data_IF_554761487046
#
_entry.id   IF_554761487046
#
_cell.length_a   1.000
_cell.length_b   1.000
_cell.length_c   1.000
_cell.angle_alpha   90.00
_cell.angle_beta   90.00
_cell.angle_gamma   90.00
#
_symmetry.space_group_name_H-M   'P 1'
#
loop_
_entity.id
_entity.type
_entity.pdbx_description
1 polymer ?
#
# COMPACT_ATOMS: atom_id res chain seq x y z
N UNK A 1 15.25 -30.95 -5.60
CA UNK A 1 13.72 -30.90 -6.42
C UNK A 1 13.89 -29.21 -6.55
N UNK A 2 14.30 -28.64 -7.24
CA UNK A 2 14.11 -27.03 -7.59
C UNK A 2 13.03 -26.29 -7.40
N UNK A 3 12.38 -25.57 -6.64
CA UNK A 3 11.31 -24.72 -6.30
C UNK A 3 11.77 -23.67 -7.39
N UNK A 4 10.83 -23.71 -8.39
CA UNK A 4 10.98 -22.64 -9.44
C UNK A 4 9.79 -21.18 -8.60
N UNK A 5 10.05 -20.04 -8.07
CA UNK A 5 9.54 -19.55 -8.02
C UNK A 5 8.95 -18.96 -8.75
N UNK A 6 7.37 -17.90 -7.95
CA UNK A 6 6.13 -17.39 -9.09
C UNK A 6 7.14 -16.10 -9.80
N UNK A 7 6.85 -16.15 -10.88
CA UNK A 7 7.83 -15.05 -12.16
C UNK A 7 6.63 -13.68 -11.28
N UNK A 8 6.84 -12.62 -11.51
CA UNK A 8 5.92 -11.39 -11.95
C UNK A 8 5.93 -11.27 -12.81
N UNK A 9 5.18 -11.45 -13.51
CA UNK A 9 5.47 -11.59 -15.00
C UNK A 9 4.85 -9.82 -15.70
N UNK A 10 5.70 -9.05 -15.81
CA UNK A 10 5.90 -7.62 -16.33
C UNK A 10 5.85 -8.05 -17.91
N UNK A 11 5.02 -8.56 -18.69
CA UNK A 11 5.42 -8.23 -19.74
C UNK A 11 4.46 -8.35 -20.64
N UNK A 12 3.89 -7.55 -21.08
CA UNK A 12 2.70 -6.74 -22.16
C UNK A 12 3.02 -6.58 -23.00
N UNK A 13 2.83 -7.42 -24.44
CA UNK A 13 2.87 -6.83 -25.79
C UNK A 13 1.76 -6.72 -26.68
N UNK A 14 1.58 -5.53 -27.43
CA UNK A 14 0.43 -5.24 -27.78
C UNK A 14 -0.09 -5.99 -28.97
N UNK A 15 -1.07 -6.21 -29.00
CA UNK A 15 -1.83 -6.79 -30.25
C UNK A 15 -3.65 -6.46 -30.54
N UNK A 16 -3.69 -5.18 -31.10
CA UNK A 16 -5.13 -5.26 -31.30
C UNK A 16 -5.90 -6.32 -32.24
N UNK A 17 -7.58 -5.76 -32.43
CA UNK A 17 -8.45 -6.28 -33.33
C UNK A 17 -9.35 -7.33 -32.98
N UNK A 18 -10.25 -7.13 -32.66
CA UNK A 18 -12.06 -8.35 -32.83
C UNK A 18 -13.06 -8.54 -32.29
N UNK A 19 -13.94 -7.45 -32.81
CA UNK A 19 -15.19 -7.51 -32.12
C UNK A 19 -16.69 -8.30 -32.34
N UNK A 20 -17.23 -8.60 -32.00
CA UNK A 20 -18.54 -9.67 -32.21
C UNK A 20 -19.46 -9.42 -30.99
N UNK A 21 -20.50 -9.13 -31.01
CA UNK A 21 -21.36 -8.74 -30.61
C UNK A 21 -22.73 -9.89 -30.52
N UNK A 22 -23.82 -9.53 -29.44
CA UNK A 22 -25.11 -10.23 -29.00
C UNK A 22 -25.89 -11.20 -29.15
N UNK A 23 -26.47 -11.57 -28.27
CA UNK A 23 -27.60 -10.68 -27.45
C UNK A 23 -29.03 -11.81 -27.01
N UNK A 24 -29.29 -11.94 -25.74
CA UNK A 24 -30.69 -12.06 -24.84
C UNK A 24 -30.94 -13.11 -24.49
N UNK A 25 -32.33 -13.66 -23.95
CA UNK A 25 -33.03 -13.06 -23.65
C UNK A 25 -33.53 -13.11 -21.87
N UNK A 26 -34.74 -12.34 -21.27
CA UNK A 26 -35.08 -12.15 -20.09
C UNK A 26 -36.16 -13.40 -19.61
N UNK A 27 -36.59 -13.06 -18.49
CA UNK A 27 -37.84 -13.51 -17.47
C UNK A 27 -37.83 -14.35 -16.49
N UNK A 28 -38.26 -14.38 -15.49
CA UNK A 28 -39.24 -13.71 -14.57
C UNK A 28 -39.75 -14.69 -13.24
N UNK A 29 -40.55 -13.76 -12.42
CA UNK A 29 -41.01 -14.14 -11.27
C UNK A 29 -40.49 -13.69 -9.77
N UNK A 30 -41.15 -12.78 -9.20
CA UNK A 30 -42.44 -12.76 -8.35
C UNK A 30 -42.29 -13.33 -7.31
N UNK A 31 -42.25 -12.48 -5.62
CA UNK A 31 -43.32 -12.23 -4.69
C UNK A 31 -43.06 -13.27 -3.21
N UNK A 32 -43.58 -12.60 -2.39
CA UNK A 32 -43.31 -13.11 -1.06
C UNK A 32 -42.50 -12.93 0.30
N UNK A 33 -43.29 -11.80 0.16
CA UNK A 33 -43.29 -11.52 1.71
C UNK A 33 -44.95 -11.29 2.55
N UNK A 34 -44.89 -10.92 3.76
CA UNK A 34 -44.36 -11.09 4.58
C UNK A 34 -44.81 -11.55 6.29
N UNK A 35 -43.86 -11.74 7.64
CA UNK A 35 -44.47 -11.56 8.57
C UNK A 35 -43.38 -12.46 10.29
N UNK A 36 -43.22 -11.52 11.48
CA UNK A 36 -43.98 -10.21 12.02
C UNK A 36 -43.38 -11.10 13.47
N UNK A 37 -43.10 -10.58 14.63
CA UNK A 37 -42.67 -9.99 16.00
C UNK A 37 -42.23 -11.11 16.60
N UNK A 38 -41.88 -11.07 17.98
CA UNK A 38 -41.45 -9.95 18.81
C UNK A 38 -40.51 -10.55 20.05
N UNK A 39 -39.56 -9.98 20.33
CA UNK A 39 -39.14 -9.59 21.95
C UNK A 39 -39.42 -10.73 23.37
N UNK A 40 -39.07 -10.54 23.83
CA UNK A 40 -39.25 -11.71 25.36
C UNK A 40 -38.30 -11.68 26.20
N UNK A 41 -38.21 -10.49 27.39
CA UNK A 41 -37.85 -10.28 28.14
C UNK A 41 -37.38 -10.78 29.39
N UNK A 42 -35.55 -10.69 29.73
CA UNK A 42 -35.29 -10.19 30.91
C UNK A 42 -35.35 -10.88 32.39
N UNK A 43 -34.09 -11.70 32.63
CA UNK A 43 -34.39 -12.09 34.38
C UNK A 43 -33.00 -11.23 34.59
N UNK A 44 -33.05 -10.63 35.93
CA UNK A 44 -31.97 -10.05 36.29
C UNK A 44 -31.16 -11.29 37.41
N UNK A 45 -29.71 -10.96 37.11
CA UNK A 45 -28.71 -11.95 38.25
C UNK A 45 -27.76 -10.83 38.78
N UNK A 46 -27.35 -10.94 39.98
CA UNK A 46 -26.42 -9.65 41.17
C UNK A 46 -25.06 -9.57 40.34
N UNK A 47 -24.91 -8.13 40.32
CA UNK A 47 -23.64 -8.19 39.68
C UNK A 47 -22.40 -9.06 40.59
N UNK A 48 -21.65 -10.34 39.51
CA UNK A 48 -20.40 -10.45 39.97
C UNK A 48 -19.39 -9.51 39.47
N UNK A 49 -18.52 -8.50 40.53
CA UNK A 49 -17.49 -8.19 40.75
C UNK A 49 -16.79 -8.65 39.25
N UNK A 50 -16.62 -8.17 37.99
CA UNK A 50 -16.04 -8.20 37.22
C UNK A 50 -14.60 -7.81 37.44
N UNK A 51 -13.68 -8.51 37.52
CA UNK A 51 -12.16 -7.60 36.99
C UNK A 51 -12.24 -7.10 35.53
N UNK A 52 -11.71 -5.87 35.63
CA UNK A 52 -11.84 -4.82 34.33
C UNK A 52 -10.50 -5.53 33.76
N UNK A 53 -11.23 -6.26 32.61
CA UNK A 53 -10.18 -6.67 31.68
C UNK A 53 -9.91 -5.81 30.47
N UNK A 54 -8.33 -5.42 30.58
CA UNK A 54 -7.99 -4.63 29.53
C UNK A 54 -8.83 -4.25 28.46
N UNK A 55 -9.20 -2.95 28.13
CA UNK A 55 -10.54 -2.67 27.37
C UNK A 55 -9.63 -3.36 25.62
N UNK A 56 -10.28 -3.64 24.84
CA UNK A 56 -9.89 -4.41 23.43
C UNK A 56 -9.89 -3.18 23.04
N UNK A 57 -8.68 -3.14 22.17
CA UNK A 57 -8.45 -1.55 21.64
C UNK A 57 -9.61 -0.93 20.64
N UNK A 58 -9.51 -0.22 20.32
CA UNK A 58 -10.92 0.35 19.17
C UNK A 58 -11.12 -0.05 17.90
N UNK A 59 -11.99 -0.59 17.42
CA UNK A 59 -11.22 -1.04 15.63
C UNK A 59 -10.51 -0.52 15.11
N UNK A 60 -9.94 -1.11 14.29
CA UNK A 60 -8.86 -0.25 13.04
C UNK A 60 -7.80 0.65 13.80
N UNK A 61 -7.49 1.07 14.87
CA UNK A 61 -6.57 1.87 15.50
C UNK A 61 -5.54 0.82 16.24
N UNK A 62 -4.65 0.07 14.91
CA UNK A 62 -3.35 -0.46 14.83
C UNK A 62 -2.37 0.76 15.43
N UNK A 63 -2.54 1.75 14.77
CA UNK A 63 -1.35 2.62 14.99
C UNK A 63 -0.95 2.96 16.49
N UNK A 64 0.76 2.97 16.63
CA UNK A 64 1.71 3.02 17.65
C UNK A 64 0.86 4.66 17.75
N UNK A 65 1.27 4.98 19.08
CA UNK A 65 0.91 6.48 19.81
C UNK A 65 1.42 7.47 19.74
N UNK A 66 3.12 6.46 19.82
CA UNK A 66 4.06 7.18 19.69
C UNK A 66 5.24 6.69 18.49
N UNK A 67 6.30 7.12 18.08
CA UNK A 67 7.29 6.12 17.19
C UNK A 67 6.25 6.04 15.48
N UNK A 68 6.98 5.56 14.88
CA UNK A 68 6.45 4.86 13.99
C UNK A 68 7.04 3.25 13.28
N UNK A 69 6.45 2.64 12.75
CA UNK A 69 6.22 1.22 12.35
C UNK A 69 7.60 1.38 11.15
N UNK A 70 8.96 0.63 11.16
CA UNK A 70 9.62 -0.02 10.59
C UNK A 70 9.17 -1.23 9.81
N UNK A 71 8.55 -1.35 8.43
CA UNK A 71 8.68 -2.64 7.61
C UNK A 71 9.90 -2.43 6.62
N UNK A 72 9.43 -3.77 6.06
CA UNK A 72 9.92 -4.02 4.83
C UNK A 72 9.41 -5.07 4.33
N UNK A 73 9.57 -4.86 2.69
CA UNK A 73 9.02 -5.52 1.53
C UNK A 73 10.23 -6.64 1.38
N UNK A 74 10.25 -7.53 1.33
CA UNK A 74 11.76 -8.90 1.15
C UNK A 74 10.90 -9.40 -0.31
N UNK A 75 12.77 -9.85 -0.98
CA UNK A 75 12.04 -11.14 -2.07
C UNK A 75 11.71 -12.18 -1.19
N UNK A 76 10.62 -12.54 -0.84
CA UNK A 76 10.14 -13.73 -0.53
C UNK A 76 10.60 -14.65 -1.19
N UNK A 77 11.14 -15.02 -2.53
CA UNK A 77 11.82 -15.72 -2.82
C UNK A 77 13.15 -16.48 -3.16
N UNK A 78 13.77 -15.18 -2.45
CA UNK A 78 15.25 -15.14 -2.23
C UNK A 78 15.57 -15.20 -1.00
N UNK A 79 14.89 -14.10 0.05
CA UNK A 79 14.67 -14.13 1.17
C UNK A 79 14.18 -14.70 2.29
N UNK A 80 14.32 -14.64 3.26
CA UNK A 80 13.48 -14.41 4.67
C UNK A 80 13.25 -13.67 5.72
N UNK A 81 12.18 -13.48 6.38
CA UNK A 81 12.62 -12.33 7.24
C UNK A 81 13.08 -12.73 8.88
N UNK A 82 13.19 -13.42 8.99
CA UNK A 82 14.49 -14.13 10.02
C UNK A 82 15.85 -13.40 8.88
N UNK A 83 16.44 -14.10 7.94
CA UNK A 83 17.69 -13.54 7.38
C UNK A 83 18.11 -12.26 7.28
N UNK A 84 16.56 -11.36 7.12
CA UNK A 84 16.97 -10.09 7.06
C UNK A 84 16.58 -9.41 8.40
N UNK A 85 15.84 -9.77 9.37
CA UNK A 85 16.88 -9.41 10.59
C UNK A 85 18.01 -9.65 11.51
N UNK A 86 18.35 -10.49 10.99
CA UNK A 86 19.72 -11.10 11.11
C UNK A 86 20.94 -9.70 10.24
N UNK A 87 20.47 -9.74 9.02
CA UNK A 87 21.20 -8.41 8.74
C UNK A 87 20.64 -7.17 9.44
N UNK A 88 19.55 -6.72 9.96
CA UNK A 88 19.60 -5.28 10.26
C UNK A 88 19.55 -5.16 11.72
N UNK A 89 19.92 -6.66 12.65
CA UNK A 89 20.36 -6.67 14.04
C UNK A 89 19.04 -6.45 14.80
N UNK A 90 17.83 -7.04 14.16
CA UNK A 90 16.32 -6.69 14.95
C UNK A 90 15.59 -7.01 13.30
N UNK A 91 14.35 -7.49 13.96
CA UNK A 91 13.04 -7.85 13.29
C UNK A 91 12.56 -6.41 12.72
N UNK A 92 11.86 -6.41 11.96
CA UNK A 92 11.32 -5.40 11.41
C UNK A 92 9.61 -5.33 11.99
N UNK A 93 8.74 -4.42 12.15
CA UNK A 93 7.60 -4.24 12.56
C UNK A 93 6.90 -4.42 11.87
N UNK A 94 6.70 -4.49 10.41
CA UNK A 94 5.99 -5.29 9.46
C UNK A 94 6.72 -6.10 8.53
N UNK A 95 6.15 -6.97 7.98
CA UNK A 95 6.09 -7.59 7.08
C UNK A 95 5.43 -7.41 6.05
N UNK A 96 5.99 -6.94 4.32
CA UNK A 96 5.24 -6.57 3.33
C UNK A 96 4.94 -7.52 2.63
N UNK A 97 3.54 -7.98 2.36
CA UNK A 97 3.60 -8.98 1.42
C UNK A 97 2.44 -8.80 0.37
N UNK A 98 2.73 -9.08 -1.16
CA UNK A 98 1.83 -9.03 -1.91
C UNK A 98 1.47 -10.04 -2.44
N UNK A 99 -0.36 -10.23 -3.04
CA UNK A 99 -0.88 -11.29 -3.56
C UNK A 99 -2.00 -10.73 -4.76
N UNK A 100 -2.82 -11.57 -5.61
CA UNK A 100 -3.61 -11.49 -6.61
C UNK A 100 -4.99 -11.48 -5.72
N UNK A 101 -6.28 -11.16 -6.49
CA UNK A 101 -6.97 -11.09 -5.63
C UNK A 101 -8.12 -11.27 -6.65
N UNK A 102 -9.12 -12.42 -6.85
CA UNK A 102 -9.22 -13.19 -5.79
C UNK A 102 -8.14 -14.61 -6.02
N UNK A 103 -7.46 -14.50 -4.43
CA UNK A 103 -6.26 -15.28 -4.46
C UNK A 103 -6.33 -16.88 -5.43
N UNK A 104 -5.28 -17.43 -5.81
CA UNK A 104 -4.88 -19.08 -5.86
C UNK A 104 -4.63 -19.56 -4.80
N UNK A 105 -4.96 -20.89 -5.11
CA UNK A 105 -4.85 -21.44 -4.02
C UNK A 105 -2.99 -21.81 -3.52
N UNK A 106 -2.70 -21.18 -4.50
CA UNK A 106 -1.33 -20.78 -4.30
C UNK A 106 -0.70 -20.13 -3.35
N UNK A 107 -1.36 -18.80 -3.90
CA UNK A 107 -0.97 -17.83 -3.17
C UNK A 107 -1.37 -17.79 -1.65
N UNK A 108 -2.77 -18.48 -1.45
CA UNK A 108 -3.08 -18.62 -0.39
C UNK A 108 -2.05 -19.24 0.77
N UNK A 109 -1.19 -20.07 0.10
CA UNK A 109 0.07 -20.72 1.09
C UNK A 109 0.92 -20.14 0.78
N UNK A 110 1.35 -19.00 0.19
CA UNK A 110 2.08 -18.59 0.28
C UNK A 110 2.07 -16.94 1.18
N UNK A 111 0.89 -16.42 1.58
CA UNK A 111 0.01 -15.52 2.16
C UNK A 111 0.15 -16.19 3.44
N UNK A 112 -0.33 -17.83 3.96
CA UNK A 112 0.06 -18.62 5.12
C UNK A 112 1.32 -18.29 5.49
N UNK A 113 2.10 -18.72 4.74
CA UNK A 113 3.67 -18.80 5.08
C UNK A 113 4.30 -17.05 5.65
N UNK A 114 3.90 -16.25 5.00
CA UNK A 114 3.80 -14.76 5.58
C UNK A 114 3.61 -14.95 6.45
N UNK A 115 2.34 -15.09 6.84
CA UNK A 115 1.99 -14.74 8.54
C UNK A 115 2.83 -15.83 9.83
N UNK A 116 3.08 -16.63 8.92
CA UNK A 116 3.75 -17.40 10.22
C UNK A 116 5.37 -16.86 10.49
N UNK A 117 5.57 -16.52 9.06
CA UNK A 117 7.35 -15.90 9.39
C UNK A 117 7.05 -14.76 10.25
N UNK A 118 5.68 -14.14 10.05
CA UNK A 118 5.91 -12.52 10.96
C UNK A 118 5.17 -12.99 11.95
N UNK A 119 4.47 -14.13 12.41
CA UNK A 119 4.19 -14.44 13.40
C UNK A 119 4.94 -14.91 14.73
N UNK A 120 6.18 -15.64 13.68
CA UNK A 120 7.46 -16.02 14.77
C UNK A 120 8.11 -14.88 14.91
N UNK A 121 8.62 -13.56 14.26
CA UNK A 121 9.46 -12.47 14.66
C UNK A 121 8.52 -11.89 15.47
N UNK A 122 7.10 -11.31 15.66
CA UNK A 122 6.78 -10.81 16.19
C UNK A 122 6.03 -9.57 15.64
N UNK A 123 6.17 -10.10 14.03
CA UNK A 123 5.69 -8.67 13.14
C UNK A 123 4.70 -8.97 13.21
N UNK A 124 3.84 -7.09 12.58
CA UNK A 124 2.50 -7.20 11.48
C UNK A 124 2.88 -7.46 10.30
N UNK A 125 1.80 -7.83 9.75
CA UNK A 125 1.37 -7.60 8.49
C UNK A 125 0.60 -6.87 7.49
N UNK A 126 1.39 -6.15 6.62
CA UNK A 126 1.06 -5.08 5.57
C UNK A 126 0.87 -5.86 4.44
N UNK A 127 -0.65 -6.80 4.06
CA UNK A 127 -0.80 -7.62 2.80
C UNK A 127 -1.80 -6.41 1.75
N UNK A 128 -0.87 -6.23 0.22
CA UNK A 128 -1.00 -5.29 -0.35
C UNK A 128 -2.20 -6.65 -1.53
N UNK A 129 -3.45 -6.66 -1.57
CA UNK A 129 -4.31 -7.44 -2.59
C UNK A 129 -4.66 -6.97 -4.08
N UNK A 130 -4.47 -7.51 -4.71
CA UNK A 130 -4.28 -7.17 -5.84
C UNK A 130 -5.08 -7.27 -7.27
N UNK A 131 -6.02 -6.76 -7.42
CA UNK A 131 -7.33 -7.51 -8.34
C UNK A 131 -7.05 -7.50 -10.03
N UNK A 132 -6.08 -8.50 -10.23
CA UNK A 132 -5.31 -8.46 -11.73
C UNK A 132 -6.83 -8.88 -13.16
N UNK A 133 -7.83 -9.46 -12.77
CA UNK A 133 -9.24 -9.60 -13.12
C UNK A 133 -9.94 -8.96 -13.19
N UNK A 134 -9.45 -7.37 -12.51
CA UNK A 134 -10.24 -5.91 -12.27
C UNK A 134 -11.13 -6.11 -11.68
N UNK A 135 -12.03 -5.38 -11.06
CA UNK A 135 -12.60 -4.67 -10.25
C UNK A 135 -13.64 -4.92 -9.66
N UNK A 136 -14.35 -5.82 -10.80
CA UNK A 136 -15.72 -6.50 -10.51
C UNK A 136 -15.32 -7.77 -10.00
N UNK A 137 -13.78 -8.64 -9.83
CA UNK A 137 -14.03 -9.51 -8.94
C UNK A 137 -13.89 -9.35 -7.46
N UNK A 138 -13.65 -8.04 -7.01
CA UNK A 138 -14.33 -7.57 -5.76
C UNK A 138 -15.90 -7.70 -5.21
N UNK A 139 -16.32 -8.93 -5.48
CA UNK A 139 -17.74 -9.76 -4.90
C UNK A 139 -17.92 -9.53 -3.49
N UNK A 140 -19.27 -9.09 -3.22
CA UNK A 140 -19.49 -9.81 -1.42
C UNK A 140 -19.14 -10.82 -1.09
N UNK A 141 -18.88 -11.92 -1.96
CA UNK A 141 -18.87 -13.18 -1.58
C UNK A 141 -17.03 -13.35 -1.29
N UNK A 142 -16.32 -12.86 -2.50
CA UNK A 142 -14.81 -13.17 -2.17
C UNK A 142 -13.97 -11.90 -1.25
N UNK A 143 -15.27 -10.52 -1.22
CA UNK A 143 -14.60 -9.59 -0.03
C UNK A 143 -14.74 -10.32 1.14
N UNK A 144 -15.92 -11.44 1.18
CA UNK A 144 -15.80 -12.20 3.18
C UNK A 144 -15.29 -13.23 3.05
N UNK A 145 -15.09 -13.76 2.03
CA UNK A 145 -14.13 -15.07 1.86
C UNK A 145 -12.42 -14.06 2.32
N UNK A 146 -11.92 -13.36 1.82
CA UNK A 146 -10.96 -12.62 2.41
C UNK A 146 -10.81 -12.24 3.83
N UNK A 147 -11.54 -11.49 4.38
CA UNK A 147 -12.16 -11.05 5.70
C UNK A 147 -12.62 -12.02 6.54
N UNK A 148 -12.62 -13.16 6.03
CA UNK A 148 -12.73 -14.21 6.88
C UNK A 148 -11.11 -15.09 7.40
N UNK A 149 -10.47 -15.08 6.29
CA UNK A 149 -9.38 -15.43 6.17
C UNK A 149 -8.11 -14.73 7.14
N UNK A 150 -8.47 -13.37 6.82
CA UNK A 150 -8.02 -12.32 7.76
C UNK A 150 -7.98 -12.11 9.14
N UNK A 151 -9.36 -12.55 9.16
CA UNK A 151 -9.62 -12.77 10.47
C UNK A 151 -9.36 -14.00 11.21
N UNK A 152 -9.35 -15.10 10.35
CA UNK A 152 -8.03 -16.30 10.97
C UNK A 152 -6.52 -15.93 11.31
N UNK A 153 -6.03 -15.00 10.57
CA UNK A 153 -4.54 -14.43 10.86
C UNK A 153 -4.72 -13.95 12.25
N UNK A 154 -5.61 -12.79 12.54
CA UNK A 154 -5.89 -11.84 13.84
C UNK A 154 -6.24 -12.87 14.93
N UNK A 155 -7.01 -14.10 14.56
CA UNK A 155 -6.83 -15.67 15.84
C UNK A 155 -5.37 -15.85 16.15
N UNK A 156 -4.72 -15.86 15.58
CA UNK A 156 -3.14 -16.46 15.62
C UNK A 156 -2.57 -15.05 16.17
N UNK A 157 -3.15 -13.97 16.34
CA UNK A 157 -2.17 -13.22 16.99
C UNK A 157 -1.37 -11.90 15.91
N UNK A 158 -1.63 -12.14 14.90
CA UNK A 158 -1.08 -11.59 13.58
C UNK A 158 -2.31 -10.08 13.38
N UNK A 159 -1.57 -8.66 13.53
CA UNK A 159 -2.70 -7.55 12.99
C UNK A 159 -2.38 -7.69 11.61
N UNK A 160 -3.17 -7.16 10.87
CA UNK A 160 -3.08 -6.71 9.33
C UNK A 160 -3.33 -5.28 8.70
N UNK A 161 -2.59 -4.76 7.96
CA UNK A 161 -2.89 -3.67 7.24
C UNK A 161 -3.13 -4.26 5.90
N UNK A 162 -4.49 -4.39 5.16
CA UNK A 162 -5.00 -4.47 4.11
C UNK A 162 -5.01 -3.05 3.30
N UNK A 163 -3.51 -2.97 2.27
CA UNK A 163 -3.99 -2.03 0.65
C UNK A 163 -4.18 -2.64 -0.31
N UNK A 164 -5.64 -2.46 -0.41
CA UNK A 164 -6.26 -2.60 -1.03
C UNK A 164 -6.03 -1.80 -2.91
N UNK A 165 -5.75 -3.20 -3.58
CA UNK A 165 -5.65 -1.94 -4.87
C UNK A 165 -4.98 -0.87 -5.08
N UNK A 166 -3.65 -0.91 -4.63
CA UNK A 166 -2.72 0.23 -4.87
C UNK A 166 -2.77 1.24 -6.00
N UNK A 167 -1.66 2.29 -5.26
CA UNK A 167 -1.72 3.16 -6.99
C UNK A 167 -2.85 3.09 -7.92
N UNK A 168 -4.12 3.71 -7.50
CA UNK A 168 -4.86 3.51 -8.65
C UNK A 168 -4.66 4.61 -9.47
N UNK A 169 -4.31 5.46 -8.78
CA UNK A 169 -3.83 7.47 -9.52
C UNK A 169 -2.95 7.06 -10.70
N UNK A 170 -2.15 5.63 -10.58
CA UNK A 170 -1.35 5.30 -11.73
C UNK A 170 -2.09 5.31 -12.90
N UNK A 171 -1.21 4.50 -14.21
CA UNK A 171 -1.63 4.01 -15.14
C UNK A 171 -1.39 2.85 -16.19
N UNK A 172 -0.54 1.67 -14.87
CA UNK A 172 -0.10 0.87 -15.21
C UNK A 172 -1.09 -0.24 -14.63
N UNK A 173 -1.61 -0.80 -14.11
CA UNK A 173 -2.46 -1.45 -13.54
C UNK A 173 -4.08 -1.64 -14.09
N UNK A 174 -4.71 -2.59 -14.05
CA UNK A 174 -6.22 -2.85 -14.49
C UNK A 174 -7.27 -2.24 -13.87
N UNK A 175 -7.02 -2.23 -12.53
CA UNK A 175 -7.62 -1.25 -11.40
C UNK A 175 -7.48 0.37 -11.31
N UNK A 176 -6.81 0.77 -12.16
CA UNK A 176 -5.71 1.84 -11.95
C UNK A 176 -6.81 2.71 -13.12
N UNK A 177 -7.10 4.32 -12.97
CA UNK A 177 -7.58 5.20 -14.07
C UNK A 177 -9.43 5.04 -13.83
N UNK A 178 -9.67 4.68 -12.87
CA UNK A 178 -11.21 4.17 -12.63
C UNK A 178 -12.01 4.51 -11.14
N UNK A 179 -11.78 5.65 -11.21
CA UNK A 179 -12.46 6.68 -10.02
C UNK A 179 -13.96 5.65 -8.82
N UNK A 180 -14.60 6.13 -9.86
CA UNK A 180 -16.17 5.62 -9.60
C UNK A 180 -16.33 3.76 -8.98
N UNK A 181 -15.44 2.78 -10.10
CA UNK A 181 -15.63 1.59 -9.63
C UNK A 181 -14.65 1.35 -8.78
N UNK A 182 -13.76 1.82 -8.43
CA UNK A 182 -12.56 1.66 -7.56
C UNK A 182 -13.20 1.98 -5.87
N UNK A 183 -13.69 3.00 -6.02
CA UNK A 183 -14.40 3.67 -5.12
C UNK A 183 -15.00 2.51 -4.29
N UNK A 184 -16.43 2.13 -5.37
CA UNK A 184 -17.11 1.18 -4.87
C UNK A 184 -16.43 -0.11 -4.59
N UNK A 185 -15.90 -0.97 -5.01
CA UNK A 185 -15.05 -2.03 -4.69
C UNK A 185 -14.03 -1.91 -3.32
N UNK A 186 -13.77 -0.49 -2.96
CA UNK A 186 -12.91 -0.25 -1.81
C UNK A 186 -13.67 -0.24 -0.46
N UNK A 187 -15.21 0.27 -1.11
CA UNK A 187 -16.21 0.36 -0.08
C UNK A 187 -16.85 -1.33 0.27
N UNK A 188 -16.42 -1.90 -0.56
CA UNK A 188 -17.50 -2.95 -0.66
C UNK A 188 -16.09 -4.37 0.52
N UNK A 189 -15.18 -4.00 0.07
CA UNK A 189 -13.93 -4.47 0.75
C UNK A 189 -14.16 -4.52 2.16
N UNK A 190 -14.05 -3.23 2.24
CA UNK A 190 -13.74 -2.51 3.44
C UNK A 190 -14.73 -2.68 4.35
N UNK A 191 -16.52 -2.74 3.98
CA UNK A 191 -17.46 -3.35 4.40
C UNK A 191 -17.22 -4.38 5.22
N UNK A 192 -16.83 -5.66 4.57
CA UNK A 192 -16.44 -7.17 4.21
C UNK A 192 -15.45 -7.39 5.73
N UNK A 193 -14.00 -6.47 5.73
CA UNK A 193 -13.28 -6.65 6.71
C UNK A 193 -13.72 -5.94 8.21
N UNK A 194 -13.91 -4.46 8.24
CA UNK A 194 -14.94 -3.69 9.30
C UNK A 194 -15.55 -4.84 9.89
N UNK A 195 -16.44 -5.59 9.05
CA UNK A 195 -17.33 -6.46 9.89
C UNK A 195 -16.94 -7.65 10.15
N UNK A 196 -15.81 -8.43 9.94
CA UNK A 196 -15.34 -9.89 10.19
C UNK A 196 -14.08 -9.78 10.73
N UNK A 197 -12.83 -8.80 10.62
CA UNK A 197 -11.62 -9.14 10.88
C UNK A 197 -11.28 -7.67 11.55
N UNK A 198 -11.65 -7.96 13.19
CA UNK A 198 -11.56 -6.26 14.01
C UNK A 198 -10.25 -5.98 14.24
N UNK A 199 -8.98 -6.65 13.89
CA UNK A 199 -7.57 -6.20 13.76
C UNK A 199 -6.98 -6.04 12.48
N UNK A 200 -7.79 -5.87 11.43
CA UNK A 200 -7.49 -5.69 10.64
C UNK A 200 -7.95 -4.08 9.91
N UNK A 201 -6.55 -3.52 9.72
CA UNK A 201 -7.29 -1.70 9.49
C UNK A 201 -6.96 -2.00 7.66
N UNK A 202 -8.52 -1.35 6.93
CA UNK A 202 -8.08 -0.91 5.34
C UNK A 202 -7.23 0.36 5.34
N UNK A 203 -6.34 0.21 4.73
CA UNK A 203 -5.51 1.04 4.05
C UNK A 203 -5.79 1.27 2.26
N UNK A 204 -5.87 3.20 2.10
CA UNK A 204 -5.95 3.80 1.31
C UNK A 204 -5.05 4.20 0.86
N UNK A 205 -4.03 4.06 0.01
CA UNK A 205 -2.52 4.06 -0.83
C UNK A 205 -2.56 4.40 -1.86
N UNK A 206 -2.66 5.57 -2.78
CA UNK A 206 -2.26 5.83 -3.90
C UNK A 206 -0.33 6.27 -4.11
N UNK A 207 -0.11 6.05 -5.49
CA UNK A 207 1.14 6.54 -5.93
C UNK A 207 1.55 8.28 -5.55
N UNK A 208 2.51 8.47 -5.19
CA UNK A 208 2.88 9.92 -5.16
C UNK A 208 2.33 10.73 -6.40
N UNK A 209 2.04 11.64 -6.62
CA UNK A 209 1.34 12.40 -7.70
C UNK A 209 2.02 13.05 -8.48
N UNK A 210 3.56 13.10 -8.65
CA UNK A 210 4.78 14.03 -9.44
C UNK A 210 3.89 13.27 -10.66
N UNK A 211 3.89 13.73 -12.30
CA UNK A 211 3.81 13.08 -13.18
C UNK A 211 2.36 12.53 -13.28
N UNK A 212 1.25 12.86 -12.61
CA UNK A 212 0.11 12.08 -12.89
C UNK A 212 -0.18 12.97 -14.04
N UNK A 213 -1.41 12.79 -15.24
CA UNK A 213 -1.96 11.44 -14.86
C UNK A 213 -1.03 10.37 -15.93
N UNK A 214 0.29 10.18 -15.61
CA UNK A 214 0.98 9.16 -16.15
C UNK A 214 0.77 8.60 -17.32
N UNK A 215 0.63 9.64 -18.24
CA UNK A 215 0.37 9.69 -19.54
C UNK A 215 0.92 8.12 -20.40
N UNK A 216 0.57 7.70 -21.46
CA UNK A 216 1.05 6.49 -22.00
C UNK A 216 1.11 5.22 -21.33
N UNK A 217 0.62 4.80 -20.55
CA UNK A 217 0.24 3.37 -19.76
C UNK A 217 -0.60 2.78 -19.90
N UNK A 218 -0.81 1.63 -20.02
CA UNK A 218 -1.48 0.57 -20.91
C UNK A 218 -2.93 0.47 -20.28
N UNK A 219 -3.23 1.03 -19.05
CA UNK A 219 -4.63 1.29 -18.37
C UNK A 219 -5.04 2.59 -17.70
N UNK A 220 -4.42 3.77 -19.16
CA UNK A 220 -4.42 4.67 -19.03
C UNK A 220 -5.77 5.22 -19.83
N UNK A 221 -6.68 5.92 -19.10
CA UNK A 221 -8.51 6.33 -19.02
C UNK A 221 -8.51 6.72 -20.57
N UNK A 222 -9.10 6.37 -21.06
CA UNK A 222 -9.76 7.16 -22.57
C UNK A 222 -10.03 8.32 -22.39
N UNK A 223 -9.72 9.45 -23.13
CA UNK A 223 -10.21 11.10 -23.29
C UNK A 223 -11.55 11.08 -23.67
N UNK A 224 -12.64 11.98 -22.93
CA UNK A 224 -14.11 11.78 -22.96
C UNK A 224 -14.58 10.81 -23.09
N UNK A 225 -14.59 9.89 -21.48
CA UNK A 225 -15.32 8.81 -21.05
C UNK A 225 -15.35 9.78 -19.30
N UNK A 226 -16.27 8.69 -19.01
CA UNK A 226 -16.67 8.33 -17.68
C UNK A 226 -15.70 8.72 -16.75
N UNK A 227 -14.73 7.93 -16.95
CA UNK A 227 -13.40 7.77 -15.86
C UNK A 227 -12.53 8.65 -15.82
N UNK A 228 -12.12 9.36 -17.13
CA UNK A 228 -11.55 10.49 -17.43
C UNK A 228 -12.11 12.18 -16.80
N UNK A 229 -14.01 11.84 -17.25
CA UNK A 229 -14.38 13.25 -16.71
C UNK A 229 -14.60 12.91 -14.96
N UNK A 230 -14.58 12.15 -14.35
CA UNK A 230 -14.17 11.84 -12.79
C UNK A 230 -12.92 12.38 -12.84
N UNK A 231 -11.90 12.16 -13.38
CA UNK A 231 -10.41 12.37 -13.40
C UNK A 231 -10.32 13.65 -13.31
N UNK A 232 -10.93 14.80 -14.18
CA UNK A 232 -11.06 16.12 -14.32
C UNK A 232 -11.71 16.85 -13.14
N UNK A 233 -10.76 16.87 -12.59
CA UNK A 233 -10.90 17.83 -11.04
C UNK A 233 -10.96 19.35 -11.15
N UNK A 234 -10.39 20.07 -11.77
CA UNK A 234 -10.59 21.36 -12.21
C UNK A 234 -11.85 21.89 -13.28
N UNK A 235 -12.19 20.73 -14.26
CA UNK A 235 -13.46 21.01 -14.99
C UNK A 235 -13.03 21.45 -16.43
N UNK A 236 -11.57 21.37 -16.63
CA UNK A 236 -11.26 21.91 -18.24
C UNK A 236 -11.45 21.50 -19.47
N UNK A 237 -11.99 20.00 -18.97
CA UNK A 237 -11.99 19.28 -20.34
C UNK A 237 -10.82 18.25 -20.43
N UNK A 238 -9.71 17.94 -20.05
CA UNK A 238 -8.40 17.54 -19.78
C UNK A 238 -8.08 17.19 -18.47
N UNK A 239 -7.54 15.98 -18.39
CA UNK A 239 -6.71 15.35 -17.41
C UNK A 239 -5.31 15.42 -17.38
N UNK A 240 -5.34 16.46 -16.54
CA UNK A 240 -3.33 17.10 -16.96
C UNK A 240 -2.63 16.81 -15.30
N UNK A 241 -1.47 17.68 -15.60
CA UNK A 241 -1.14 17.58 -14.06
C UNK A 241 -1.62 18.39 -12.75
N UNK A 242 -2.51 19.06 -13.29
CA UNK A 242 -3.33 20.66 -12.84
C UNK A 242 -4.36 19.86 -11.57
N UNK A 243 -4.49 18.64 -12.44
CA UNK A 243 -5.70 17.57 -11.41
C UNK A 243 -5.08 17.13 -10.34
N UNK A 244 -6.41 17.27 -9.04
CA UNK A 244 -6.12 16.06 -8.13
C UNK A 244 -5.72 14.95 -8.31
N UNK A 245 -4.35 13.81 -7.94
CA UNK A 245 -4.41 12.96 -8.35
C UNK A 245 -5.20 11.83 -7.39
N UNK A 246 -5.80 12.61 -6.25
CA UNK A 246 -5.58 11.51 -5.03
C UNK A 246 -7.31 11.63 -4.90
N UNK A 247 -8.12 12.54 -4.78
CA UNK A 247 -9.66 13.20 -4.93
C UNK A 247 -10.47 12.55 -5.12
N UNK A 248 -10.38 12.09 -6.98
CA UNK A 248 -11.41 10.97 -7.51
C UNK A 248 -11.84 9.42 -6.51
N UNK A 249 -10.40 9.64 -6.20
CA UNK A 249 -10.45 7.99 -5.97
C UNK A 249 -10.86 7.57 -4.11
N UNK A 250 -11.08 8.87 -3.50
CA UNK A 250 -11.19 8.73 -2.07
C UNK A 250 -12.78 8.24 -1.77
N UNK A 251 -12.29 6.70 -0.97
CA UNK A 251 -13.63 6.10 -0.75
C UNK A 251 -14.70 6.50 0.20
N UNK A 252 -14.11 7.49 1.15
CA UNK A 252 -15.21 8.12 2.34
C UNK A 252 -14.20 7.85 3.78
N UNK A 253 -14.55 8.32 4.36
CA UNK A 253 -13.62 8.66 5.74
C UNK A 253 -13.75 7.24 6.33
N UNK A 254 -15.12 6.54 6.34
CA UNK A 254 -15.89 5.67 7.36
C UNK A 254 -15.09 4.05 6.82
N UNK A 255 -14.51 4.53 5.88
CA UNK A 255 -14.11 3.33 5.11
C UNK A 255 -12.35 2.71 5.10
N UNK A 256 -12.03 4.01 5.66
CA UNK A 256 -10.35 3.78 5.42
C UNK A 256 -9.74 4.26 7.41
N UNK A 257 -9.48 3.39 7.51
CA UNK A 257 -8.34 2.98 8.56
C UNK A 257 -7.00 3.57 8.65
N UNK A 258 -6.37 3.92 7.45
CA UNK A 258 -5.05 4.30 7.31
C UNK A 258 -5.22 5.08 5.73
N UNK A 259 -4.19 5.98 5.63
CA UNK A 259 -3.55 6.70 4.50
C UNK A 259 -2.05 6.10 4.52
N UNK A 260 -1.87 5.95 2.82
CA UNK A 260 -0.66 5.37 2.59
C UNK A 260 -0.65 5.84 1.28
N UNK A 261 0.80 6.08 1.33
CA UNK A 261 1.39 6.65 0.17
C UNK A 261 2.69 5.71 -0.48
N UNK A 262 2.90 5.47 -1.89
CA UNK A 262 4.19 4.69 -2.51
C UNK A 262 4.87 6.00 -2.71
N UNK A 263 6.50 6.59 -2.12
CA UNK A 263 7.34 7.18 -1.95
C UNK A 263 8.78 6.76 -2.40
N UNK A 264 9.40 7.02 -4.00
CA UNK A 264 10.59 6.33 -4.15
C UNK A 264 11.37 7.49 -4.50
N UNK A 265 12.62 7.38 -4.82
CA UNK A 265 13.71 7.99 -5.19
C UNK A 265 14.27 7.36 -6.50
N UNK A 266 13.10 8.00 -7.69
CA UNK A 266 13.84 7.31 -9.32
C UNK A 266 15.18 7.81 -9.76
N UNK A 267 15.13 9.19 -9.32
CA UNK A 267 15.99 10.27 -10.17
C UNK A 267 15.91 11.10 -10.08
N UNK A 268 16.39 12.69 -10.41
CA UNK A 268 15.87 13.67 -10.83
C UNK A 268 15.11 13.95 -12.42
N UNK A 269 15.34 13.74 -13.49
CA UNK A 269 14.66 13.29 -14.70
C UNK A 269 14.16 12.65 -15.53
N UNK A 270 13.24 11.95 -16.45
CA UNK A 270 12.81 11.37 -17.16
C UNK A 270 13.14 11.23 -18.15
N UNK A 271 14.17 10.45 -18.80
CA UNK A 271 13.98 8.63 -18.75
C UNK A 271 14.69 8.67 -17.26
N UNK A 272 14.22 7.58 -16.38
CA UNK A 272 15.27 7.26 -15.65
C UNK A 272 16.92 6.41 -15.63
N UNK A 273 17.05 6.50 -15.04
CA UNK A 273 18.68 5.60 -15.19
C UNK A 273 20.00 5.72 -14.88
N UNK A 274 19.65 7.24 -14.51
CA UNK A 274 21.62 7.58 -14.89
C UNK A 274 21.34 7.83 -12.60
N UNK A 275 22.47 6.96 -11.86
CA UNK A 275 22.41 6.98 -10.37
C UNK A 275 22.57 8.66 -10.18
N UNK A 276 21.42 9.45 -9.94
CA UNK A 276 21.55 10.59 -9.18
C UNK A 276 21.42 10.85 -7.65
N UNK A 277 21.98 11.78 -7.15
CA UNK A 277 21.70 11.83 -5.59
C UNK A 277 20.15 12.38 -5.17
N UNK A 278 19.32 12.16 -4.78
CA UNK A 278 18.36 12.42 -4.08
C UNK A 278 18.51 14.17 -3.41
N UNK A 279 17.74 15.44 -4.08
CA UNK A 279 17.97 16.58 -3.17
C UNK A 279 17.62 16.65 -2.28
N UNK A 280 18.01 17.45 -0.81
CA UNK A 280 17.90 17.90 0.45
C UNK A 280 16.33 18.43 0.45
N UNK A 281 15.27 17.42 1.15
CA UNK A 281 14.35 17.50 1.61
C UNK A 281 13.59 16.98 0.49
N UNK A 282 13.65 16.49 -0.19
CA UNK A 282 12.83 15.72 -1.40
C UNK A 282 11.68 14.81 -0.50
N UNK A 283 12.29 14.10 0.23
CA UNK A 283 11.24 13.07 1.12
C UNK A 283 9.86 13.66 1.67
N UNK A 284 10.21 14.94 2.11
CA UNK A 284 9.15 15.50 3.23
C UNK A 284 8.34 16.51 2.23
N UNK A 285 8.83 17.00 1.00
CA UNK A 285 8.48 17.65 0.05
C UNK A 285 6.98 16.94 -1.10
N UNK A 286 7.87 15.81 -1.25
CA UNK A 286 6.78 14.90 -2.07
C UNK A 286 5.40 14.57 -1.15
N UNK A 287 5.58 14.22 -0.17
CA UNK A 287 4.64 14.59 1.14
C UNK A 287 3.90 15.28 1.69
N UNK A 288 4.32 16.30 1.02
CA UNK A 288 3.93 17.78 1.51
C UNK A 288 3.11 18.51 0.58
N UNK A 289 3.13 18.20 -0.91
CA UNK A 289 3.18 18.92 -2.29
C UNK A 289 3.74 19.92 -2.55
N UNK A 290 5.13 19.72 -1.87
CA UNK A 290 6.06 21.00 -1.99
C UNK A 290 6.93 21.25 -2.68
N UNK A 291 7.15 20.17 -3.76
CA UNK A 291 8.42 19.47 -4.19
C UNK A 291 8.70 20.56 -5.51
N UNK A 292 9.37 21.55 -6.09
CA UNK A 292 10.28 22.07 -6.77
C UNK A 292 11.33 21.59 -7.35
N UNK A 293 12.19 20.85 -8.13
CA UNK A 293 13.23 20.65 -7.62
C UNK A 293 13.76 20.13 -9.22
N UNK A 294 14.39 18.76 -9.28
CA UNK A 294 15.05 18.54 -9.83
C UNK A 294 14.07 18.08 -11.25
N UNK A 295 13.06 16.91 -10.48
CA UNK A 295 11.65 16.76 -11.40
C UNK A 295 11.16 17.66 -12.38
N UNK A 296 11.01 18.92 -12.25
CA UNK A 296 10.27 19.82 -12.54
C UNK A 296 9.50 20.83 -11.49
N UNK A 297 8.79 21.56 -11.50
CA UNK A 297 7.64 21.73 -10.50
C UNK A 297 6.51 21.28 -10.53
N UNK A 298 6.30 20.55 -9.16
CA UNK A 298 4.96 19.69 -8.61
C UNK A 298 4.34 19.98 -8.02
N UNK A 299 4.30 21.74 -7.75
CA UNK A 299 3.81 22.28 -7.02
C UNK A 299 1.95 22.43 -7.21
N UNK A 300 1.19 21.67 -8.00
CA UNK A 300 0.33 21.06 -8.58
C UNK A 300 -0.63 19.84 -7.56
N UNK A 301 0.87 18.94 -7.29
CA UNK A 301 0.68 17.46 -6.37
C UNK A 301 0.19 18.51 -4.78
N UNK A 302 -1.16 17.71 -4.54
CA UNK A 302 -1.68 18.56 -3.14
C UNK A 302 -0.91 17.99 -1.66
N UNK A 303 -0.83 18.19 -0.98
CA UNK A 303 -0.66 18.44 0.30
C UNK A 303 -1.32 16.96 0.65
N UNK A 304 -0.84 15.78 0.56
CA UNK A 304 -1.17 13.91 0.84
C UNK A 304 -1.36 13.94 2.67
N UNK A 305 -0.10 14.55 2.94
CA UNK A 305 0.21 14.41 4.57
C UNK A 305 -1.19 15.21 5.52
N UNK A 306 -0.92 16.73 4.80
CA UNK A 306 -2.23 17.46 5.55
C UNK A 306 -2.89 16.96 5.37
N UNK A 307 -4.19 16.61 4.15
CA UNK A 307 -5.12 16.21 3.25
C UNK A 307 -5.96 15.10 4.21
N UNK A 308 -5.18 14.14 3.93
CA UNK A 308 -5.32 12.88 4.55
C UNK A 308 -4.92 12.46 5.96
N UNK A 309 -3.79 13.09 6.30
CA UNK A 309 -3.02 12.97 7.23
C UNK A 309 -3.47 13.73 8.74
N UNK A 310 -3.44 14.82 8.97
CA UNK A 310 -3.69 16.09 9.68
C UNK A 310 -5.22 16.42 9.81
N UNK A 311 -5.78 16.56 8.80
CA UNK A 311 -6.96 16.79 9.04
C UNK A 311 -8.52 16.20 8.75
N UNK A 312 -7.83 14.79 8.18
CA UNK A 312 -8.86 13.36 8.79
C UNK A 312 -8.47 12.66 10.09
N UNK A 313 -7.21 12.97 10.49
CA UNK A 313 -6.99 12.42 11.48
C UNK A 313 -6.99 10.96 11.25
N UNK A 314 -6.13 10.21 10.03
CA UNK A 314 -5.69 9.18 10.06
C UNK A 314 -3.89 9.18 9.56
N UNK A 315 -4.16 7.73 10.58
CA UNK A 315 -2.84 7.35 10.76
C UNK A 315 -1.54 7.56 9.12
N UNK A 316 -0.96 8.21 8.68
CA UNK A 316 -0.16 8.14 7.48
C UNK A 316 1.04 6.60 7.36
N UNK A 317 1.02 6.13 6.32
CA UNK A 317 2.29 5.53 6.05
C UNK A 317 2.89 5.68 4.78
N UNK A 318 4.13 5.55 5.08
CA UNK A 318 4.58 5.55 3.61
C UNK A 318 5.05 3.87 3.22
N UNK A 319 3.75 3.45 2.38
CA UNK A 319 3.92 2.12 1.95
C UNK A 319 5.01 1.09 1.48
N UNK A 320 5.71 2.25 0.91
CA UNK A 320 7.02 1.97 -0.13
C UNK A 320 7.77 2.82 -0.37
N UNK A 321 8.87 2.58 0.23
CA UNK A 321 10.14 3.76 -0.37
C UNK A 321 11.46 2.85 -0.38
N UNK A 322 12.10 3.02 -1.43
CA UNK A 322 13.51 3.21 -1.94
C UNK A 322 14.51 4.23 -2.87
N UNK A 323 15.45 3.77 -2.72
CA UNK A 323 15.96 5.28 -3.22
C UNK A 323 16.80 4.24 -4.57
N UNK A 324 16.87 4.64 -6.11
CA UNK A 324 17.13 3.77 -7.02
C UNK A 324 18.37 4.04 -7.23
N UNK A 325 19.36 2.53 -7.55
CA UNK A 325 20.49 2.56 -7.91
C UNK A 325 20.59 1.56 -8.85
N UNK A 326 21.25 1.67 -9.97
CA UNK A 326 21.66 0.88 -11.42
C UNK A 326 23.18 0.65 -11.15
N UNK A 327 23.04 -0.44 -11.02
CA UNK A 327 25.39 -0.87 -10.96
C UNK A 327 25.81 -0.70 -12.31
N UNK A 328 25.24 -0.73 -13.14
CA UNK A 328 25.94 -0.77 -14.25
C UNK A 328 25.61 0.52 -15.28
N UNK A 329 25.13 1.47 -14.62
CA UNK A 329 24.83 3.19 -15.33
C UNK A 329 26.18 3.61 -14.63
N UNK A 330 26.38 4.93 -15.48
CA UNK A 330 27.11 6.17 -14.47
C UNK A 330 26.63 6.96 -13.67
N UNK A 331 26.92 8.05 -13.23
CA UNK A 331 26.86 9.21 -11.87
C UNK A 331 27.33 8.96 -10.67
N UNK A 332 26.36 9.14 -9.75
CA UNK A 332 26.79 9.03 -8.61
C UNK A 332 27.05 7.05 -7.93
N UNK A 333 27.67 7.67 -6.98
CA UNK A 333 27.86 6.06 -5.85
C UNK A 333 26.74 5.85 -5.01
N UNK A 334 26.77 4.25 -5.31
CA UNK A 334 25.13 3.51 -4.01
C UNK A 334 25.22 4.55 -3.19
N UNK A 335 26.31 4.62 -2.39
CA UNK A 335 26.14 4.74 -1.19
C UNK A 335 25.66 6.35 -0.85
N UNK A 336 26.41 7.18 -1.71
CA UNK A 336 25.97 8.57 -1.88
C UNK A 336 24.57 8.86 -2.09
N UNK A 337 23.73 7.96 -2.91
CA UNK A 337 22.32 7.79 -3.16
C UNK A 337 21.34 7.44 -2.20
N UNK A 338 22.14 6.56 -1.65
CA UNK A 338 20.91 5.80 -0.69
C UNK A 338 21.40 6.20 0.75
N UNK A 339 21.96 6.95 1.34
CA UNK A 339 22.58 7.36 2.32
C UNK A 339 21.59 8.96 2.26
N UNK A 340 21.95 9.63 1.23
CA UNK A 340 21.10 10.68 0.87
C UNK A 340 19.64 10.65 0.86
N UNK A 341 19.02 9.73 0.81
CA UNK A 341 17.06 9.32 1.29
C UNK A 341 16.89 8.50 2.26
N UNK A 342 17.99 7.93 3.09
CA UNK A 342 17.79 7.15 4.44
C UNK A 342 17.66 8.53 5.48
N UNK A 343 18.67 8.78 4.79
CA UNK A 343 18.84 10.35 6.13
C UNK A 343 17.77 11.56 6.05
N UNK A 344 17.27 11.25 5.02
CA UNK A 344 15.68 11.96 4.63
C UNK A 344 14.50 11.11 5.45
N UNK A 345 14.76 10.21 5.08
CA UNK A 345 13.32 8.85 5.56
C UNK A 345 13.78 8.77 7.21
N UNK A 346 14.88 8.81 7.48
CA UNK A 346 15.17 8.46 8.91
C UNK A 346 15.12 9.48 9.84
N UNK A 347 14.81 10.67 9.13
CA UNK A 347 15.32 12.04 9.94
C UNK A 347 14.42 12.24 11.25
N UNK A 348 15.09 12.68 12.44
CA UNK A 348 14.80 12.78 13.67
C UNK A 348 13.31 14.02 13.53
N UNK A 349 13.93 14.84 12.48
CA UNK A 349 12.52 15.68 12.36
C UNK A 349 11.59 15.28 11.77
N UNK A 350 10.88 14.33 11.26
CA UNK A 350 10.13 13.58 11.20
C UNK A 350 9.12 13.46 11.89
N UNK A 351 9.97 12.52 12.97
CA UNK A 351 8.88 12.42 14.03
C UNK A 351 8.20 14.06 14.68
N UNK A 352 8.65 14.77 14.51
CA UNK A 352 7.78 16.41 15.37
C UNK A 352 7.54 16.80 14.33
N UNK A 353 7.32 16.89 13.04
CA UNK A 353 6.91 17.52 11.96
C UNK A 353 5.61 16.54 11.04
N UNK A 354 5.79 15.57 11.18
CA UNK A 354 5.01 14.54 10.67
C UNK A 354 4.63 13.25 11.87
N UNK A 355 3.74 14.20 13.02
CA UNK A 355 3.43 13.16 13.91
C UNK A 355 2.57 12.15 13.57
N UNK A 356 1.74 12.37 12.39
CA UNK A 356 0.73 11.70 12.17
C UNK A 356 1.66 10.56 11.24
N UNK A 357 2.76 10.54 10.75
CA UNK A 357 3.29 9.23 10.42
C UNK A 357 3.70 8.04 11.44
N UNK A 358 3.72 6.81 10.48
CA UNK A 358 2.95 5.89 11.90
C UNK A 358 3.77 4.77 11.35
N UNK A 359 4.29 4.68 9.60
CA UNK A 359 4.86 3.33 8.98
C UNK A 359 5.50 4.01 8.17
N UNK A 360 6.57 3.14 8.35
CA UNK A 360 7.80 3.37 6.91
C UNK A 360 8.16 2.45 6.92
N UNK A 361 7.87 1.27 5.55
CA UNK A 361 8.07 0.41 4.95
C UNK A 361 9.23 0.45 3.69
N UNK A 362 10.72 -0.13 3.70
CA UNK A 362 11.62 -0.16 3.05
C UNK A 362 11.49 -1.18 1.89
N UNK A 363 11.84 -1.04 0.19
CA UNK A 363 11.01 -1.45 -0.95
C UNK A 363 13.12 -2.32 -0.52
N UNK A 364 12.78 -3.75 -0.48
CA UNK A 364 13.95 -4.61 -0.15
C UNK A 364 13.98 -5.39 -1.26
N UNK A 365 14.30 -5.39 -2.61
CA UNK A 365 14.30 -5.69 -3.60
C UNK A 365 15.56 -5.38 -4.87
N UNK A 366 15.89 -6.57 -5.07
CA UNK A 366 17.17 -6.30 -6.77
C UNK A 366 16.15 -6.93 -7.72
N UNK A 367 15.92 -6.33 -8.66
CA UNK A 367 15.08 -6.54 -9.58
C UNK A 367 15.07 -5.61 -10.69
N UNK A 368 14.54 -6.32 -12.75
CA UNK A 368 14.50 -5.58 -13.22
C UNK A 368 13.44 -4.30 -13.64
N UNK A 369 13.60 -3.26 -13.89
CA UNK A 369 12.66 -2.40 -13.79
C UNK A 369 12.69 -2.08 -15.29
N UNK A 370 11.33 -2.13 -15.70
CA UNK A 370 10.79 -1.98 -17.14
C UNK A 370 11.15 -0.28 -17.53
N UNK A 371 11.01 0.49 -16.68
CA UNK A 371 11.84 2.20 -16.91
C UNK A 371 12.74 2.51 -16.90
N UNK A 372 14.18 1.53 -16.60
CA UNK A 372 15.04 2.09 -16.88
C UNK A 372 15.44 0.95 -17.48
N UNK A 373 14.84 0.18 -18.56
CA UNK A 373 15.21 -1.20 -19.31
C UNK A 373 16.30 -2.13 -19.13
N UNK A 374 16.65 -2.22 -17.10
CA UNK A 374 17.79 -2.95 -16.35
C UNK A 374 17.62 -2.79 -15.07
N UNK A 375 18.70 -3.38 -14.52
CA UNK A 375 18.56 -4.01 -12.94
C UNK A 375 18.61 -2.76 -12.13
N UNK A 376 17.92 -2.86 -11.16
CA UNK A 376 17.50 -1.87 -10.19
C UNK A 376 17.88 -2.32 -8.80
N UNK A 377 19.12 -2.03 -8.02
CA UNK A 377 19.05 -2.32 -6.33
C UNK A 377 18.61 -1.78 -5.95
N UNK A 378 17.45 -1.80 -5.48
CA UNK A 378 16.40 -1.12 -4.07
C UNK A 378 17.12 -1.23 -2.59
N UNK A 379 18.15 -2.40 -2.78
CA UNK A 379 18.35 -2.84 -1.34
C UNK A 379 18.80 -2.38 -0.32
N UNK A 380 19.08 -2.87 1.03
CA UNK A 380 20.13 -1.69 1.74
C UNK A 380 20.53 -2.76 2.96
N UNK A 381 20.48 -3.96 2.76
CA UNK A 381 20.90 -4.95 3.72
C UNK A 381 21.67 -5.87 2.87
N UNK A 382 21.85 -5.89 1.41
CA UNK A 382 22.38 -7.22 0.76
C UNK A 382 23.83 -6.72 0.97
N UNK A 383 23.93 -5.26 0.03
CA UNK A 383 25.78 -5.35 0.30
C UNK A 383 26.46 -4.72 1.68
N UNK A 384 27.56 -5.52 2.33
CA UNK A 384 28.05 -4.78 3.66
C UNK A 384 28.22 -3.67 3.81
N UNK A 385 28.93 -2.70 3.04
CA UNK A 385 29.10 -1.61 3.68
C UNK A 385 27.58 -0.60 3.03
N UNK A 386 26.98 -0.99 2.78
CA UNK A 386 25.55 0.26 2.52
C UNK A 386 24.91 -0.60 3.80
N UNK A 387 24.47 -2.01 4.11
CA UNK A 387 24.10 -2.42 5.29
C UNK A 387 24.51 -1.51 6.75
N UNK A 388 25.99 -1.63 6.61
CA UNK A 388 26.39 -1.09 8.18
C UNK A 388 26.11 0.80 8.44
N UNK A 389 26.32 1.07 7.41
CA UNK A 389 25.70 2.60 6.71
C UNK A 389 24.00 2.51 7.70
N UNK A 390 23.26 1.78 6.88
CA UNK A 390 21.82 1.77 7.27
C UNK A 390 21.26 1.40 8.41
N UNK A 391 21.72 0.20 9.20
CA UNK A 391 22.00 0.19 10.25
C UNK A 391 22.22 1.15 11.77
N UNK A 392 23.82 1.59 11.04
CA UNK A 392 23.73 2.78 12.05
C UNK A 392 22.96 4.13 11.68
N UNK A 393 22.12 4.51 10.71
CA UNK A 393 21.39 5.40 10.75
C UNK A 393 19.98 5.53 11.45
N UNK A 394 19.73 4.00 11.63
CA UNK A 394 18.19 3.27 12.18
C UNK A 394 18.21 4.67 13.62
N UNK A 395 16.93 5.18 13.31
CA UNK A 395 16.85 6.20 14.69
C UNK A 395 16.16 5.03 15.79
N UNK A 396 15.96 5.88 17.16
CA UNK A 396 15.65 5.42 18.40
C UNK A 396 13.42 5.57 18.24
N UNK A 397 13.49 6.37 17.04
CA UNK A 397 11.63 6.88 16.86
C UNK A 397 11.22 5.64 16.30
N UNK A 398 11.89 4.98 15.56
CA UNK A 398 11.37 3.66 15.14
C UNK A 398 10.82 2.99 15.63
N UNK A 399 9.80 1.98 15.59
CA UNK A 399 9.17 0.90 16.39
C UNK A 399 9.68 -0.40 15.36
N UNK A 400 10.26 -1.48 15.88
CA UNK A 400 10.84 -2.74 15.53
C UNK A 400 9.41 -4.38 16.32
N UNK A 401 9.65 -4.53 15.71
CA UNK A 401 8.89 -5.86 16.33
C UNK A 401 9.30 -6.19 17.65
N UNK A 402 8.18 -7.00 18.86
CA UNK A 402 8.49 -7.10 20.13
C UNK A 402 8.30 -5.96 20.40
N UNK A 403 8.64 -4.94 20.59
CA UNK A 403 8.36 -3.21 21.15
C UNK A 403 6.83 -3.40 21.37
N UNK A 404 7.24 -2.86 23.14
CA UNK A 404 5.59 -1.88 23.64
C UNK A 404 5.17 -1.43 23.10
N UNK A 405 3.71 -1.64 22.99
CA UNK A 405 2.16 -0.94 21.99
C UNK A 405 2.47 0.11 22.71
#
# INVERSE_FOLDING_TARGET
MQIRAPRPLALLLMLCLGAGAAAAPAAAGTDGRPSDASEGSVSAERPVETQRGKARPARGFLAPRSGVLFGVSIDWGNDTLAAYAERLGRAPAVAVTFTGFPMSSQEEMWLDQAVEQARAAGSELLLTVEPFTGLDAVTKANSRALATRLAGYNRQGVDVYLRFAHEMNGSWYPWAQKPDDYVDAFRRMATAVHATAPRTAMMWAPNYGGGYPFAGGVHQAPAGRADAEAMDTDGDGTVTGEDDPYRPYWPGRKHVDWVGMSVYHWGAVYPWGENEVPEDGKYVDLLRGTYDGAAGDELAVPDFYREYGERMRLPVAVTETAALYVPDAGGADERAIKSAWWDQVLAATNARTMPWLKMVNWFEWAKFEPEVDGRVDWTVTTTPEIAEGFVAALPRWLRYAGGAR
#
